data_IF_534740084197
#
_entry.id   IF_534740084197
#
_cell.length_a   1.000
_cell.length_b   1.000
_cell.length_c   1.000
_cell.angle_alpha   90.00
_cell.angle_beta   90.00
_cell.angle_gamma   90.00
#
_symmetry.space_group_name_H-M   'P 1'
#
loop_
_entity.id
_entity.type
_entity.pdbx_description
1 polymer ?
#
# COMPACT_ATOMS: atom_id res chain seq x y z
N UNK A 1 -92.34 -15.67 8.16
CA UNK A 1 -92.74 -14.43 6.75
C UNK A 1 -91.91 -14.10 5.79
N UNK A 2 -91.32 -14.33 4.73
CA UNK A 2 -90.17 -13.66 3.24
C UNK A 2 -90.57 -12.18 3.64
N UNK A 3 -89.36 -11.33 3.21
CA UNK A 3 -88.92 -11.49 1.66
C UNK A 3 -87.11 -10.51 2.00
N UNK A 4 -86.29 -11.39 1.12
CA UNK A 4 -85.84 -11.20 -0.53
C UNK A 4 -84.95 -9.71 -0.18
N UNK A 5 -84.35 -9.14 -0.29
CA UNK A 5 -83.20 -9.36 -1.71
C UNK A 5 -81.58 -8.60 -1.58
N UNK A 6 -80.26 -9.12 -2.23
CA UNK A 6 -80.15 -9.06 -3.64
C UNK A 6 -78.53 -8.99 -3.44
N UNK A 7 -78.03 -10.00 -4.39
CA UNK A 7 -76.67 -9.19 -5.59
C UNK A 7 -75.56 -8.92 -4.85
N UNK A 8 -74.45 -10.03 -5.07
CA UNK A 8 -73.94 -9.92 -6.22
C UNK A 8 -73.02 -11.19 -6.20
N UNK A 9 -73.51 -13.01 -7.09
CA UNK A 9 -72.40 -13.81 -6.89
C UNK A 9 -71.72 -13.38 -8.50
N UNK A 10 -71.17 -13.79 -8.83
CA UNK A 10 -69.92 -13.76 -10.26
C UNK A 10 -68.66 -13.99 -10.07
N UNK A 11 -68.22 -14.35 -10.30
CA UNK A 11 -68.43 -16.32 -10.55
C UNK A 11 -66.65 -16.75 -9.94
N UNK A 12 -66.77 -18.43 -9.26
CA UNK A 12 -66.04 -18.99 -9.65
C UNK A 12 -65.44 -19.39 -10.96
N UNK A 13 -64.10 -20.16 -10.89
CA UNK A 13 -63.65 -21.10 -11.74
C UNK A 13 -61.99 -21.09 -11.63
N UNK A 14 -61.42 -21.51 -10.65
CA UNK A 14 -60.52 -22.59 -10.13
C UNK A 14 -59.90 -23.27 -11.35
N UNK A 15 -58.97 -23.56 -11.50
CA UNK A 15 -57.59 -24.58 -12.03
C UNK A 15 -57.52 -24.37 -13.57
N UNK A 16 -56.42 -24.17 -13.86
CA UNK A 16 -55.33 -25.87 -14.17
C UNK A 16 -53.99 -24.70 -14.96
N UNK A 17 -52.98 -24.63 -14.68
CA UNK A 17 -51.44 -24.84 -15.68
C UNK A 17 -51.17 -23.95 -15.61
N UNK A 18 -50.08 -23.06 -15.23
CA UNK A 18 -49.46 -22.25 -15.12
C UNK A 18 -48.02 -22.32 -14.31
N UNK A 19 -47.67 -23.23 -13.78
CA UNK A 19 -46.10 -23.29 -13.58
C UNK A 19 -44.73 -23.21 -14.37
N UNK A 20 -44.38 -21.80 -14.68
CA UNK A 20 -43.70 -21.23 -15.86
C UNK A 20 -42.72 -20.31 -14.63
N UNK A 21 -41.93 -20.81 -13.84
CA UNK A 21 -40.39 -19.81 -13.87
C UNK A 21 -40.45 -18.78 -13.79
N UNK A 22 -40.94 -17.90 -12.61
CA UNK A 22 -40.63 -16.72 -12.10
C UNK A 22 -39.43 -16.77 -11.38
N UNK A 23 -38.39 -16.10 -12.68
CA UNK A 23 -37.22 -15.00 -11.92
C UNK A 23 -36.19 -15.63 -11.07
N UNK A 24 -35.50 -17.10 -11.40
CA UNK A 24 -33.62 -16.99 -10.58
C UNK A 24 -33.02 -16.51 -11.51
N UNK A 25 -33.10 -15.50 -12.15
CA UNK A 25 -31.54 -15.30 -12.23
C UNK A 25 -31.51 -13.16 -11.42
N UNK A 26 -30.87 -13.85 -10.18
CA UNK A 26 -30.54 -12.51 -9.64
C UNK A 26 -28.70 -13.16 -10.14
N UNK A 27 -28.44 -12.40 -11.06
CA UNK A 27 -26.93 -12.52 -11.31
C UNK A 27 -26.22 -11.22 -10.31
N UNK A 28 -25.58 -12.07 -9.33
CA UNK A 28 -24.69 -11.04 -8.46
C UNK A 28 -23.75 -10.96 -8.93
N UNK A 29 -23.80 -9.38 -9.57
CA UNK A 29 -22.69 -8.45 -10.20
C UNK A 29 -21.74 -8.61 -8.64
N UNK A 30 -20.91 -8.92 -8.65
CA UNK A 30 -19.75 -8.48 -7.57
C UNK A 30 -18.89 -8.05 -7.77
N UNK A 31 -18.81 -6.73 -7.91
CA UNK A 31 -18.38 -5.49 -8.29
C UNK A 31 -16.25 -6.06 -7.92
N UNK A 32 -15.32 -6.34 -8.27
CA UNK A 32 -13.94 -6.63 -8.26
C UNK A 32 -13.63 -5.08 -7.44
N UNK A 33 -13.88 -4.60 -6.49
CA UNK A 33 -13.27 -3.86 -5.91
C UNK A 33 -11.77 -4.17 -6.05
N UNK A 34 -11.11 -3.43 -6.62
CA UNK A 34 -9.92 -3.04 -6.54
C UNK A 34 -9.56 -2.37 -5.86
N UNK A 35 -9.17 -2.93 -4.62
CA UNK A 35 -8.34 -2.07 -3.61
C UNK A 35 -7.10 -1.77 -3.96
N UNK A 36 -6.47 -1.03 -4.67
CA UNK A 36 -5.26 -0.70 -4.44
C UNK A 36 -4.12 -0.73 -3.08
N UNK A 37 -3.61 -1.64 -3.29
CA UNK A 37 -2.53 -2.06 -2.64
C UNK A 37 -1.82 -0.92 -2.01
N UNK A 38 -1.79 -0.23 -1.17
CA UNK A 38 -0.94 0.94 -0.48
C UNK A 38 0.83 0.07 -0.79
N UNK A 39 0.96 1.18 -1.60
CA UNK A 39 2.58 1.09 -2.12
C UNK A 39 3.90 0.99 -1.11
N UNK A 40 4.36 -0.01 -1.27
CA UNK A 40 5.50 0.14 -0.51
C UNK A 40 7.15 1.39 -0.73
N UNK A 41 6.77 2.15 0.71
CA UNK A 41 7.52 3.30 0.70
C UNK A 41 6.52 4.22 0.27
N UNK A 42 5.29 3.92 0.42
CA UNK A 42 4.71 5.42 0.06
C UNK A 42 4.04 6.15 1.50
N UNK A 43 4.53 7.45 1.50
CA UNK A 43 4.42 8.43 2.80
C UNK A 43 3.17 9.56 3.28
N UNK A 44 3.27 8.78 4.58
CA UNK A 44 1.46 9.79 5.23
C UNK A 44 2.28 10.65 6.34
N UNK A 45 1.85 11.74 5.99
CA UNK A 45 2.27 13.07 6.95
C UNK A 45 0.96 13.72 7.92
N UNK A 46 1.25 13.23 9.17
CA UNK A 46 0.51 13.74 9.88
C UNK A 46 0.05 15.64 10.19
N UNK A 47 -1.29 15.38 10.34
CA UNK A 47 -0.93 16.94 11.14
C UNK A 47 0.31 17.85 12.09
N UNK A 48 0.30 16.70 12.57
CA UNK A 48 2.31 17.62 13.07
C UNK A 48 3.34 17.27 12.76
N UNK A 49 3.55 17.55 11.16
CA UNK A 49 4.54 17.59 10.55
C UNK A 49 5.32 16.48 10.42
N UNK A 50 4.58 15.18 11.00
CA UNK A 50 5.26 13.92 11.65
C UNK A 50 4.85 13.30 10.01
N UNK A 51 6.32 12.56 9.54
CA UNK A 51 6.14 11.39 8.45
C UNK A 51 6.18 10.13 8.83
N UNK A 52 5.46 9.36 7.62
CA UNK A 52 5.53 8.13 8.39
C UNK A 52 5.93 7.17 7.07
N UNK A 53 6.19 5.76 6.81
CA UNK A 53 6.19 5.33 5.55
C UNK A 53 5.25 4.21 5.87
N UNK A 54 4.50 3.76 4.78
CA UNK A 54 4.12 2.29 4.35
C UNK A 54 4.71 1.19 4.16
N UNK A 55 5.13 0.38 5.23
CA UNK A 55 6.22 -1.24 4.54
C UNK A 55 4.83 -2.57 4.41
N UNK A 56 5.09 -2.40 3.47
CA UNK A 56 4.33 -3.35 2.36
C UNK A 56 4.09 -4.98 2.87
N UNK A 57 5.87 -5.49 3.36
CA UNK A 57 5.61 -6.55 4.09
C UNK A 57 4.95 -7.12 5.31
N UNK A 58 5.42 -5.86 6.33
CA UNK A 58 4.67 -5.52 7.47
C UNK A 58 3.35 -5.44 7.48
N UNK A 59 2.86 -4.67 6.32
CA UNK A 59 1.08 -4.27 6.61
C UNK A 59 1.25 -2.94 7.28
N UNK A 60 2.05 -1.87 7.81
CA UNK A 60 1.84 -0.67 8.63
C UNK A 60 2.69 0.41 8.13
N UNK A 61 2.12 1.57 8.95
CA UNK A 61 2.42 2.16 8.68
C UNK A 61 3.91 2.66 9.94
N UNK A 62 5.03 3.12 9.77
CA UNK A 62 6.10 2.80 10.55
C UNK A 62 6.85 4.17 10.27
N UNK A 63 7.80 4.78 11.50
CA UNK A 63 8.77 5.97 10.90
C UNK A 63 9.63 5.39 9.86
N UNK A 64 10.25 6.07 8.90
CA UNK A 64 10.92 6.57 8.16
C UNK A 64 12.29 5.80 8.18
N UNK A 65 12.85 6.23 9.66
CA UNK A 65 13.76 5.39 10.09
C UNK A 65 14.00 3.68 10.34
N UNK A 66 12.59 3.07 11.05
CA UNK A 66 12.27 1.75 10.71
C UNK A 66 11.80 1.42 10.25
N UNK A 67 11.12 2.32 8.76
CA UNK A 67 10.73 1.57 7.73
C UNK A 67 12.30 0.86 6.74
N UNK A 68 13.22 2.15 7.10
CA UNK A 68 14.85 1.65 6.27
C UNK A 68 15.37 0.47 6.67
N UNK A 69 15.44 0.36 8.51
CA UNK A 69 16.17 -0.67 9.08
C UNK A 69 15.09 -1.86 8.39
N UNK A 70 13.55 -2.02 8.28
CA UNK A 70 12.73 -3.20 8.05
C UNK A 70 13.81 -3.30 6.52
N UNK A 71 13.66 -2.42 5.89
CA UNK A 71 14.10 -2.98 4.42
C UNK A 71 15.64 -3.18 4.33
N UNK A 72 16.61 -2.73 4.62
CA UNK A 72 17.67 -3.55 4.80
C UNK A 72 18.08 -4.57 5.18
N UNK A 73 16.71 -4.99 5.94
CA UNK A 73 17.17 -6.65 6.51
C UNK A 73 16.50 -7.04 5.45
N UNK A 74 14.73 -6.84 4.85
CA UNK A 74 14.20 -7.80 3.45
C UNK A 74 15.00 -7.71 2.39
N UNK A 75 15.96 -6.19 2.06
CA UNK A 75 16.92 -6.51 1.01
C UNK A 75 17.59 -7.48 0.97
N UNK A 76 18.00 -8.26 -0.38
CA UNK A 76 19.02 -9.38 -0.68
C UNK A 76 20.45 -8.67 -0.35
N UNK A 77 20.57 -7.53 -0.81
CA UNK A 77 21.95 -7.27 -0.22
C UNK A 77 22.52 -6.57 1.38
N UNK A 78 23.72 -6.55 1.54
CA UNK A 78 24.80 -6.90 3.06
C UNK A 78 24.31 -4.98 3.63
N UNK A 79 23.20 -4.99 4.94
CA UNK A 79 23.49 -3.96 5.90
C UNK A 79 25.01 -3.65 6.13
N UNK A 80 25.48 -2.62 5.69
CA UNK A 80 26.19 -2.01 6.28
C UNK A 80 26.71 -1.23 7.85
N UNK A 81 25.07 -0.93 8.27
CA UNK A 81 24.88 -0.30 9.62
C UNK A 81 24.70 1.15 8.64
N UNK A 82 25.52 1.94 9.70
CA UNK A 82 25.63 3.92 10.06
C UNK A 82 26.61 4.13 10.15
N UNK A 83 26.91 5.31 9.57
CA UNK A 83 28.43 6.14 9.84
C UNK A 83 28.33 7.61 8.73
N UNK A 84 29.30 8.17 8.59
CA UNK A 84 29.55 9.15 7.98
C UNK A 84 30.50 8.98 7.09
N UNK A 85 31.35 7.76 7.23
CA UNK A 85 32.12 7.47 5.90
C UNK A 85 31.23 6.28 4.88
N UNK A 86 31.74 6.65 3.71
CA UNK A 86 30.96 5.41 2.75
C UNK A 86 31.60 3.83 3.00
N UNK A 87 31.20 2.25 2.76
CA UNK A 87 31.89 1.55 2.79
C UNK A 87 32.77 1.48 1.53
N UNK A 88 34.00 0.90 2.00
CA UNK A 88 35.22 0.99 0.81
C UNK A 88 34.02 -0.07 -0.64
N UNK A 89 34.63 0.31 -1.81
CA UNK A 89 34.12 0.51 -3.04
C UNK A 89 34.49 -0.86 -3.43
N UNK A 90 35.51 -1.68 -2.97
CA UNK A 90 36.14 -2.92 -3.33
C UNK A 90 35.18 -4.20 -2.60
N UNK A 91 34.51 -3.51 -1.32
CA UNK A 91 33.79 -4.34 -0.53
C UNK A 91 32.72 -4.33 -0.84
N UNK A 92 31.65 -3.80 -1.15
CA UNK A 92 30.83 -3.63 -1.53
C UNK A 92 29.96 -3.96 -2.93
N UNK A 93 28.70 -5.25 -2.64
CA UNK A 93 28.00 -5.70 -4.00
C UNK A 93 26.53 -4.59 -4.07
N UNK A 94 26.50 -4.72 -5.76
CA UNK A 94 25.29 -4.49 -5.70
C UNK A 94 23.79 -4.51 -4.85
N UNK A 95 23.39 -3.86 -4.52
CA UNK A 95 21.71 -3.66 -3.31
C UNK A 95 22.29 -3.48 -2.07
N UNK A 96 23.38 -3.24 -1.86
CA UNK A 96 23.95 -3.67 -0.36
C UNK A 96 23.21 -2.04 -0.29
N UNK A 97 22.94 -1.79 1.62
CA UNK A 97 22.96 -0.80 1.90
C UNK A 97 23.47 -0.02 2.93
N UNK A 98 23.09 1.21 3.21
CA UNK A 98 24.08 2.07 3.92
C UNK A 98 23.46 3.20 4.65
N UNK A 99 23.43 3.27 6.16
CA UNK A 99 22.42 4.98 6.84
C UNK A 99 23.61 5.61 6.78
N UNK A 100 23.84 6.77 5.63
CA UNK A 100 24.55 7.71 5.97
C UNK A 100 24.27 8.52 6.22
N UNK A 101 25.24 9.46 7.67
CA UNK A 101 24.67 10.58 8.52
C UNK A 101 25.49 11.82 8.20
N UNK A 102 24.36 12.62 7.92
CA UNK A 102 24.78 14.14 7.84
C UNK A 102 24.44 15.06 9.34
N UNK A 103 25.24 15.86 9.33
CA UNK A 103 24.80 16.68 10.44
C UNK A 103 23.10 17.26 10.19
N UNK A 104 22.34 16.81 9.27
CA UNK A 104 21.38 17.47 8.83
C UNK A 104 20.40 16.06 9.24
N UNK A 105 20.89 14.88 9.12
CA UNK A 105 20.10 14.30 9.47
C UNK A 105 21.12 12.64 9.07
N UNK A 106 19.83 11.31 9.28
CA UNK A 106 20.22 10.45 8.31
C UNK A 106 19.52 10.15 6.83
N UNK A 107 20.36 9.53 6.17
CA UNK A 107 19.87 9.04 4.63
C UNK A 107 20.06 7.69 4.63
N UNK A 108 19.21 6.49 3.74
CA UNK A 108 19.32 4.89 3.38
C UNK A 108 19.90 5.59 2.25
N UNK A 109 21.12 5.14 2.21
CA UNK A 109 21.45 4.42 0.64
C UNK A 109 21.41 3.39 0.28
N UNK A 110 22.02 2.95 -0.86
CA UNK A 110 21.63 1.87 -1.98
C UNK A 110 22.79 2.08 -2.71
N UNK A 111 23.90 0.75 -3.13
CA UNK A 111 25.04 0.46 -4.03
C UNK A 111 24.06 0.02 -5.29
N UNK A 112 24.45 0.97 -5.96
CA UNK A 112 23.50 0.92 -7.30
C UNK A 112 24.11 0.99 -8.46
N UNK A 113 24.40 0.32 -9.40
CA UNK A 113 25.23 0.99 -10.65
C UNK A 113 26.37 1.47 -10.22
N UNK A 114 27.25 0.70 -9.65
CA UNK A 114 28.51 0.83 -9.35
C UNK A 114 28.94 2.25 -8.51
N UNK A 115 27.82 2.71 -7.67
CA UNK A 115 27.84 3.79 -6.69
C UNK A 115 27.09 4.40 -5.78
N UNK A 116 26.90 4.76 -4.75
CA UNK A 116 25.46 5.27 -3.24
C UNK A 116 24.97 5.78 -4.03
N UNK A 117 23.39 5.40 -4.29
CA UNK A 117 22.68 5.87 -4.21
C UNK A 117 21.41 6.39 -3.10
N UNK A 118 20.30 7.37 -3.03
CA UNK A 118 19.38 7.03 -2.47
C UNK A 118 18.39 6.28 -3.00
N UNK A 119 18.59 5.50 -1.08
CA UNK A 119 17.42 4.11 -1.84
C UNK A 119 16.51 4.23 -2.71
N UNK A 120 15.72 5.57 -1.88
CA UNK A 120 14.49 6.18 -2.83
C UNK A 120 14.68 6.29 -4.34
N UNK A 121 15.92 6.55 -4.65
CA UNK A 121 16.27 7.06 -6.66
C UNK A 121 16.33 5.48 -6.92
N UNK A 122 16.58 4.73 -6.10
CA UNK A 122 16.44 2.97 -6.65
C UNK A 122 15.39 2.54 -6.92
N UNK A 123 14.51 2.21 -5.81
CA UNK A 123 13.18 1.89 -5.76
C UNK A 123 12.29 2.82 -5.81
N UNK A 124 12.42 3.59 -6.10
CA UNK A 124 11.17 4.28 -6.29
C UNK A 124 10.00 4.87 -5.38
N UNK A 125 10.32 4.64 -4.09
CA UNK A 125 9.25 5.04 -3.15
C UNK A 125 8.59 6.41 -3.13
N UNK A 126 7.81 7.06 -2.42
CA UNK A 126 7.48 8.25 -2.48
C UNK A 126 8.85 9.69 -2.09
N UNK A 127 8.36 10.67 -3.62
CA UNK A 127 9.52 11.49 -3.53
C UNK A 127 9.78 12.27 -1.83
N UNK A 128 9.02 12.21 -1.11
CA UNK A 128 9.24 12.88 0.20
C UNK A 128 10.50 12.01 0.76
N UNK A 129 11.07 11.00 0.79
CA UNK A 129 12.05 10.50 0.87
C UNK A 129 13.77 11.16 0.47
N UNK A 130 13.16 11.84 -0.23
CA UNK A 130 14.41 13.20 -0.66
C UNK A 130 14.58 13.79 0.40
N UNK A 131 13.44 14.80 0.84
CA UNK A 131 13.37 15.74 2.24
C UNK A 131 13.32 15.37 3.10
N UNK A 132 13.64 14.33 3.22
CA UNK A 132 13.73 14.13 5.09
C UNK A 132 15.02 13.71 5.04
N UNK A 133 14.94 13.95 6.62
CA UNK A 133 16.39 13.84 7.12
C UNK A 133 17.40 14.62 6.75
N UNK A 134 18.97 13.91 6.42
CA UNK A 134 19.78 13.96 6.08
C UNK A 134 19.88 14.13 4.42
N UNK A 135 18.85 13.18 3.97
CA UNK A 135 18.77 12.88 1.92
C UNK A 135 19.07 14.19 1.05
N UNK A 136 18.81 15.31 1.32
CA UNK A 136 19.30 16.17 0.42
C UNK A 136 20.35 16.74 0.26
N UNK A 137 21.08 16.19 1.48
CA UNK A 137 22.68 16.32 1.83
C UNK A 137 23.58 15.74 1.57
N UNK A 138 23.16 14.63 1.27
CA UNK A 138 24.39 13.50 0.94
C UNK A 138 24.97 13.37 -0.01
N UNK A 139 25.28 14.71 -0.54
CA UNK A 139 26.04 14.88 -1.75
C UNK A 139 26.67 16.43 -1.74
N UNK A 140 26.58 16.91 -0.55
CA UNK A 140 27.04 18.35 -0.47
C UNK A 140 28.66 18.29 0.03
N UNK A 141 29.06 17.36 0.73
CA UNK A 141 30.53 17.53 0.91
C UNK A 141 31.79 17.19 -0.25
#
# INVERSE_FOLDING_TARGET
MIIKNSSRYAERKLSICLALFVGLMSSSVSALQDSQETPDGQIFQNVDDTMIAWDASKKKWMKIEDFWKSFAIRNDGKDWGEGRQFPNYDDVNETDTFVYVTDKGKCLMEFFHERWRRAQDVERWDERFNQYGGCPYVFDD
#
